data_IF_023942642017
#
_entry.id   IF_023942642017
#
_cell.length_a   1.000
_cell.length_b   1.000
_cell.length_c   1.000
_cell.angle_alpha   90.00
_cell.angle_beta   90.00
_cell.angle_gamma   90.00
#
_symmetry.space_group_name_H-M   'P 1'
#
loop_
_entity.id
_entity.type
_entity.pdbx_description
1 polymer ?
#
# COMPACT_ATOMS: atom_id res chain seq x y z
N UNK A 1 48.60 24.18 -0.85
CA UNK A 1 48.69 22.91 -1.07
C UNK A 1 47.82 22.05 -0.51
N UNK A 2 47.11 21.16 -1.32
CA UNK A 2 45.80 20.69 -1.54
C UNK A 2 45.10 19.67 -0.33
N UNK A 3 43.68 20.28 0.27
CA UNK A 3 43.44 19.18 1.22
C UNK A 3 42.56 18.42 -0.39
N UNK A 4 42.49 17.36 -0.25
CA UNK A 4 41.80 16.44 -0.88
C UNK A 4 40.15 15.92 -0.66
N UNK A 5 39.78 16.02 -1.82
CA UNK A 5 38.33 15.93 -1.96
C UNK A 5 37.48 14.77 -1.31
N UNK A 6 36.84 14.18 -0.32
CA UNK A 6 36.12 13.32 0.05
C UNK A 6 34.60 13.16 -0.77
N UNK A 7 34.70 12.80 -1.78
CA UNK A 7 33.87 12.96 -2.64
C UNK A 7 32.65 11.88 -1.90
N UNK A 8 31.03 12.29 -1.56
CA UNK A 8 30.22 11.20 -1.05
C UNK A 8 29.45 10.68 -2.12
N UNK A 9 29.92 9.33 -2.00
CA UNK A 9 29.11 8.82 -3.57
C UNK A 9 28.05 8.16 -2.87
N UNK A 10 26.44 8.48 -3.56
CA UNK A 10 25.05 7.98 -3.10
C UNK A 10 25.34 6.73 -3.68
N UNK A 11 25.18 6.02 -2.15
CA UNK A 11 25.51 4.15 -2.84
C UNK A 11 25.37 3.84 -1.24
N UNK A 12 24.81 4.04 -0.07
CA UNK A 12 24.80 3.05 0.94
C UNK A 12 23.60 3.20 1.57
N UNK A 13 22.45 2.87 1.64
CA UNK A 13 20.90 3.21 2.42
C UNK A 13 20.17 2.11 2.24
N UNK A 14 21.24 0.81 1.84
CA UNK A 14 20.44 -0.72 2.00
C UNK A 14 20.59 -0.66 3.36
N UNK A 15 19.64 -0.31 4.14
CA UNK A 15 19.41 -1.00 5.35
C UNK A 15 18.83 -2.62 5.42
N UNK A 16 19.06 -3.01 6.05
CA UNK A 16 18.71 -4.76 6.17
C UNK A 16 17.42 -4.69 6.25
N UNK A 17 16.62 -5.66 5.74
CA UNK A 17 15.34 -5.99 5.51
C UNK A 17 15.19 -7.19 7.00
N UNK A 18 14.72 -6.74 8.24
CA UNK A 18 14.68 -7.68 8.93
C UNK A 18 13.52 -8.98 8.13
N UNK A 19 13.93 -10.42 8.03
CA UNK A 19 12.72 -11.03 8.01
C UNK A 19 12.07 -10.67 8.18
N UNK A 20 10.71 -10.85 7.26
CA UNK A 20 9.52 -11.45 7.99
C UNK A 20 8.77 -12.74 7.73
N UNK A 21 8.24 -13.09 9.00
CA UNK A 21 8.23 -14.83 9.22
C UNK A 21 6.85 -14.67 9.33
N UNK A 22 6.22 -14.78 7.86
CA UNK A 22 4.93 -15.61 8.11
C UNK A 22 4.56 -17.01 8.43
N UNK A 23 5.10 -16.38 9.53
CA UNK A 23 4.16 -18.39 10.85
C UNK A 23 3.15 -19.53 9.75
N UNK A 24 4.11 -20.32 9.63
CA UNK A 24 3.49 -21.24 8.61
C UNK A 24 2.16 -22.08 9.09
N UNK A 25 1.95 -21.86 10.30
CA UNK A 25 0.48 -22.16 11.12
C UNK A 25 -0.47 -21.37 10.40
N UNK A 26 -0.17 -20.15 10.04
CA UNK A 26 -1.03 -18.99 9.79
C UNK A 26 -1.42 -19.25 8.49
N UNK A 27 -0.76 -19.54 7.61
CA UNK A 27 -0.98 -20.00 5.76
C UNK A 27 -2.51 -21.06 5.99
N UNK A 28 -2.17 -21.92 6.36
CA UNK A 28 -3.48 -22.89 6.45
C UNK A 28 -4.62 -22.33 7.13
N UNK A 29 -5.09 -21.06 7.60
CA UNK A 29 -6.02 -20.41 8.41
C UNK A 29 -7.04 -19.42 6.99
N UNK A 30 -5.86 -19.23 6.63
CA UNK A 30 -6.39 -18.01 6.24
C UNK A 30 -6.78 -18.58 4.17
N UNK A 31 -6.35 -19.89 4.00
CA UNK A 31 -7.26 -20.87 3.20
C UNK A 31 -8.27 -21.47 3.74
N UNK A 32 -8.90 -21.31 4.55
CA UNK A 32 -10.16 -22.20 4.92
C UNK A 32 -10.74 -21.44 5.22
N UNK A 33 -11.09 -19.86 4.90
CA UNK A 33 -12.69 -19.43 5.37
C UNK A 33 -13.33 -18.80 4.40
N UNK A 34 -14.40 -19.56 4.34
CA UNK A 34 -15.42 -19.00 3.63
C UNK A 34 -15.52 -18.00 2.59
N UNK A 35 -15.77 -17.47 1.67
CA UNK A 35 -15.66 -16.75 0.22
C UNK A 35 -16.23 -15.55 1.04
N UNK A 36 -15.50 -14.69 1.66
CA UNK A 36 -15.75 -13.34 2.57
C UNK A 36 -16.73 -12.82 1.15
N UNK A 37 -17.51 -12.08 1.73
CA UNK A 37 -18.51 -11.13 0.58
C UNK A 37 -17.57 -9.60 0.32
N UNK A 38 -16.70 -10.12 -0.14
CA UNK A 38 -15.91 -8.58 -0.36
C UNK A 38 -16.25 -8.10 -1.70
N UNK A 39 -16.64 -6.75 -1.23
CA UNK A 39 -17.10 -5.81 -2.58
C UNK A 39 -15.34 -5.55 -2.95
N UNK A 40 -15.37 -5.96 -4.26
CA UNK A 40 -14.07 -5.72 -4.97
C UNK A 40 -14.40 -4.95 -6.15
N UNK A 41 -13.81 -3.42 -6.34
CA UNK A 41 -14.30 -3.05 -7.70
C UNK A 41 -13.03 -2.47 -8.22
N UNK A 42 -13.61 -2.04 -9.63
CA UNK A 42 -12.30 -2.07 -11.10
C UNK A 42 -11.73 -3.38 -11.35
N UNK A 43 -10.59 -3.04 -11.91
CA UNK A 43 -10.17 -4.29 -13.19
C UNK A 43 -8.29 -4.61 -13.04
N UNK A 44 -8.06 -4.07 -11.89
CA UNK A 44 -6.31 -4.41 -11.72
C UNK A 44 -5.56 -4.44 -13.10
N UNK A 45 -5.56 -3.35 -14.45
CA UNK A 45 -4.98 -3.60 -14.89
C UNK A 45 -3.59 -3.16 -14.84
N UNK A 46 -3.07 -2.39 -13.34
CA UNK A 46 -1.94 -2.04 -13.12
C UNK A 46 -1.15 -2.89 -12.23
N UNK A 47 -2.27 -4.04 -11.89
CA UNK A 47 -1.33 -4.68 -10.32
C UNK A 47 -1.41 -4.16 -8.99
N UNK A 48 -2.19 -3.14 -8.79
CA UNK A 48 -2.17 -1.98 -7.75
C UNK A 48 -3.35 -2.26 -7.08
N UNK A 49 -3.32 -2.79 -5.60
CA UNK A 49 -4.32 -2.67 -4.79
C UNK A 49 -4.40 -1.77 -4.06
N UNK A 50 -5.45 -1.27 -3.79
CA UNK A 50 -5.98 -0.15 -2.73
C UNK A 50 -7.11 -0.69 -1.33
N UNK A 51 -6.69 -1.00 -0.33
CA UNK A 51 -7.05 -1.00 0.51
C UNK A 51 -8.06 0.10 1.59
N UNK A 52 -8.94 0.30 1.68
CA UNK A 52 -9.21 1.70 2.28
C UNK A 52 -10.47 1.24 3.80
N UNK A 53 -10.23 1.84 4.70
CA UNK A 53 -10.96 1.12 6.15
C UNK A 53 -12.33 2.22 5.86
N UNK A 54 -13.35 2.04 6.35
CA UNK A 54 -14.99 3.05 6.51
C UNK A 54 -15.48 2.25 7.24
N UNK A 55 -15.70 2.39 8.07
CA UNK A 55 -16.43 2.33 9.44
C UNK A 55 -18.27 2.32 9.10
N UNK A 56 -18.12 3.09 8.06
CA UNK A 56 -19.88 3.40 7.79
C UNK A 56 -20.26 2.49 6.53
N UNK A 57 -19.89 1.12 6.27
CA UNK A 57 -20.65 0.15 5.20
C UNK A 57 -19.21 -0.39 5.12
N UNK A 58 -19.85 -1.65 3.66
CA UNK A 58 -18.93 -2.08 2.99
C UNK A 58 -18.17 -1.59 1.59
N UNK A 59 -19.12 -0.67 1.24
CA UNK A 59 -18.65 0.77 0.19
C UNK A 59 -18.09 1.63 0.57
N UNK A 60 -17.23 2.31 -1.00
CA UNK A 60 -16.54 3.47 -0.45
C UNK A 60 -17.31 4.87 -0.53
N UNK A 61 -17.83 5.56 0.60
CA UNK A 61 -19.23 6.57 0.53
C UNK A 61 -18.42 7.95 -0.55
N UNK A 62 -19.84 7.96 -1.17
CA UNK A 62 -19.54 8.79 -2.85
C UNK A 62 -18.12 10.21 -2.24
N UNK A 63 -18.75 10.76 -1.43
CA UNK A 63 -17.96 11.99 -1.03
C UNK A 63 -16.71 11.59 -0.43
N UNK A 64 -16.26 10.08 -0.53
CA UNK A 64 -14.38 9.53 -0.80
C UNK A 64 -14.01 9.04 -2.04
N UNK A 65 -15.27 8.62 -2.91
CA UNK A 65 -14.72 8.25 -4.09
C UNK A 65 -14.08 9.29 -4.78
N UNK A 66 -15.25 10.19 -4.83
CA UNK A 66 -14.60 11.43 -5.80
C UNK A 66 -13.22 11.61 -5.84
N UNK A 67 -12.94 12.09 -4.22
CA UNK A 67 -11.03 12.52 -3.54
C UNK A 67 -10.21 11.56 -4.44
N UNK A 68 -10.15 9.98 -4.36
CA UNK A 68 -9.58 8.96 -4.18
C UNK A 68 -9.60 8.86 -5.94
N UNK A 69 -10.70 8.97 -6.52
CA UNK A 69 -10.40 9.12 -8.41
C UNK A 69 -9.32 9.87 -8.20
N UNK A 70 -9.66 11.38 -7.89
CA UNK A 70 -9.11 12.22 -8.52
C UNK A 70 -7.39 12.43 -7.73
N UNK A 71 -7.17 11.63 -6.56
CA UNK A 71 -5.91 11.10 -6.02
C UNK A 71 -4.92 10.22 -6.97
N UNK A 72 -5.98 8.97 -7.96
CA UNK A 72 -5.20 7.92 -8.47
C UNK A 72 -5.28 8.89 -9.80
N UNK A 73 -5.58 9.72 -10.38
CA UNK A 73 -5.84 10.32 -11.66
C UNK A 73 -4.41 11.41 -11.71
N UNK A 74 -4.25 11.93 -10.61
CA UNK A 74 -3.19 12.98 -10.54
C UNK A 74 -1.80 11.61 -10.46
N UNK A 75 -2.27 10.46 -10.27
CA UNK A 75 -0.64 9.54 -10.50
C UNK A 75 -0.84 9.01 -12.11
N UNK A 76 -1.57 9.06 -12.79
CA UNK A 76 -1.82 8.24 -14.36
C UNK A 76 -2.88 7.09 -14.01
N UNK A 77 -2.83 6.89 -12.77
CA UNK A 77 -4.40 5.76 -12.28
C UNK A 77 -5.90 6.09 -12.86
N UNK A 78 -6.42 5.26 -13.25
CA UNK A 78 -7.75 5.16 -13.01
C UNK A 78 -8.70 4.46 -12.25
N UNK A 79 -9.44 3.97 -11.35
CA UNK A 79 -10.43 3.07 -11.08
C UNK A 79 -10.55 1.59 -11.35
N UNK A 80 -10.04 1.33 -12.59
CA UNK A 80 -10.33 0.52 -13.46
C UNK A 80 -8.48 -0.39 -13.67
N UNK A 81 -7.83 0.89 -13.22
CA UNK A 81 -6.69 0.98 -12.92
C UNK A 81 -6.17 -0.70 -11.58
N UNK A 82 -6.77 -0.68 -10.62
CA UNK A 82 -6.50 -0.65 -9.28
C UNK A 82 -7.63 -2.00 -8.94
N UNK A 83 -7.46 -2.53 -7.61
CA UNK A 83 -8.84 -3.47 -6.79
C UNK A 83 -8.86 -2.57 -5.78
N UNK A 84 -9.55 -2.39 -5.60
CA UNK A 84 -10.48 -1.27 -4.42
C UNK A 84 -11.44 -2.19 -3.34
N UNK A 85 -10.63 -2.18 -1.99
CA UNK A 85 -11.16 -3.26 -1.52
C UNK A 85 -11.13 -2.48 0.03
N UNK A 86 -12.56 -3.13 0.83
CA UNK A 86 -12.43 -2.48 2.28
C UNK A 86 -11.67 -3.32 3.10
N UNK A 87 -11.10 -2.59 4.27
CA UNK A 87 -10.55 -3.10 5.04
C UNK A 87 -11.08 -3.91 5.89
N UNK A 88 -12.38 -3.85 6.12
CA UNK A 88 -13.29 -4.53 7.37
C UNK A 88 -13.92 -5.66 6.53
N UNK A 89 -14.00 -5.68 5.62
CA UNK A 89 -14.16 -7.04 4.88
C UNK A 89 -12.89 -8.05 4.57
N UNK A 90 -11.77 -7.49 5.24
CA UNK A 90 -10.85 -8.59 4.89
C UNK A 90 -10.50 -9.27 6.35
N UNK A 91 -9.71 -10.63 6.12
CA UNK A 91 -9.88 -11.35 7.60
C UNK A 91 -8.69 -10.64 8.07
N UNK A 92 -8.43 -11.03 9.42
CA UNK A 92 -7.55 -10.39 10.83
C UNK A 92 -6.17 -10.89 9.92
N UNK A 93 -5.38 -11.54 8.74
CA UNK A 93 -4.16 -11.56 8.69
C UNK A 93 -4.60 -10.90 7.30
N UNK A 94 -4.87 -10.16 6.87
CA UNK A 94 -5.08 -9.40 5.98
C UNK A 94 -4.42 -9.77 4.41
N UNK A 95 -3.01 -8.86 4.81
CA UNK A 95 -1.68 -9.45 3.85
C UNK A 95 -1.74 -10.32 3.39
N UNK A 96 -1.47 -11.59 4.40
CA UNK A 96 -1.37 -13.05 3.78
C UNK A 96 -2.51 -13.10 2.95
N UNK A 97 -3.67 -13.27 3.09
CA UNK A 97 -4.53 -12.99 2.12
C UNK A 97 -4.37 -12.33 0.73
N UNK A 98 -4.16 -11.04 0.90
CA UNK A 98 -3.79 -10.46 0.15
C UNK A 98 -2.71 -11.08 -1.03
N UNK A 99 -1.75 -12.01 -0.38
CA UNK A 99 -0.46 -12.67 -1.29
C UNK A 99 -1.15 -13.37 -2.29
N UNK A 100 -1.94 -14.64 -1.74
CA UNK A 100 -2.48 -15.48 -2.00
C UNK A 100 -3.51 -15.20 -2.94
N UNK A 101 -4.35 -14.48 -2.74
CA UNK A 101 -5.84 -14.07 -3.30
C UNK A 101 -5.72 -13.15 -5.31
N UNK A 102 -4.66 -12.20 -4.64
CA UNK A 102 -4.69 -11.12 -5.42
C UNK A 102 -3.44 -11.37 -6.11
N UNK A 103 -3.18 -11.17 -7.11
CA UNK A 103 -1.79 -10.66 -8.64
C UNK A 103 -1.28 -9.22 -7.78
N UNK A 104 -0.74 -8.56 -7.34
CA UNK A 104 -0.29 -7.09 -7.13
C UNK A 104 1.55 -6.90 -7.19
N UNK A 105 1.45 -5.77 -7.57
CA UNK A 105 2.83 -5.72 -7.41
C UNK A 105 2.84 -4.23 -6.44
N UNK A 106 2.12 -3.47 -6.05
CA UNK A 106 1.94 -2.40 -5.27
C UNK A 106 0.53 -2.39 -4.32
N UNK A 107 0.52 -2.17 -3.13
CA UNK A 107 -0.88 -2.54 -2.32
C UNK A 107 -0.49 -1.16 -1.21
N UNK A 108 -1.36 -0.06 -1.64
CA UNK A 108 -1.59 0.74 -0.58
C UNK A 108 -2.59 0.89 0.09
N UNK A 109 -2.52 1.45 1.61
CA UNK A 109 -3.22 1.04 2.34
C UNK A 109 -3.55 1.89 3.39
N UNK A 110 -4.89 2.88 3.41
CA UNK A 110 -5.80 3.98 2.98
C UNK A 110 -6.06 3.95 4.58
N UNK A 111 -5.70 3.92 6.13
CA UNK A 111 -6.36 3.55 7.54
C UNK A 111 -5.52 2.58 7.95
N UNK A 112 -5.37 1.48 7.34
CA UNK A 112 -4.90 0.71 8.51
C UNK A 112 -3.53 0.08 8.45
N UNK A 113 -3.23 0.14 9.80
CA UNK A 113 -1.79 -0.36 10.15
C UNK A 113 -1.02 -1.34 9.15
N UNK A 114 0.33 -1.43 9.34
CA UNK A 114 0.91 -2.80 9.60
C UNK A 114 0.60 -4.14 10.17
N UNK A 115 0.86 -3.54 11.58
CA UNK A 115 0.20 -4.22 12.76
C UNK A 115 -1.28 -5.38 12.94
N UNK A 116 -2.33 -4.20 11.71
CA UNK A 116 -3.44 -4.43 11.81
C UNK A 116 -3.90 -5.37 10.62
N UNK A 117 -2.74 -5.15 9.64
CA UNK A 117 -2.95 -6.34 8.15
C UNK A 117 -2.25 -7.30 8.40
N UNK A 118 -1.26 -7.69 10.00
CA UNK A 118 -1.00 -8.95 10.87
C UNK A 118 0.64 -8.58 9.57
N UNK A 119 1.23 -7.53 9.38
CA UNK A 119 2.95 -7.33 9.49
C UNK A 119 3.91 -7.11 10.82
N UNK A 120 4.58 -7.72 11.12
CA UNK A 120 5.31 -7.44 11.79
C UNK A 120 6.44 -6.30 12.03
N UNK A 121 6.54 -6.22 10.92
CA UNK A 121 7.38 -4.63 10.85
C UNK A 121 7.12 -3.59 10.98
N UNK A 122 8.30 -2.58 11.31
CA UNK A 122 7.67 -1.16 11.46
C UNK A 122 7.74 -0.61 10.04
N UNK A 123 6.50 -0.38 9.79
CA UNK A 123 5.86 0.14 8.42
C UNK A 123 6.01 1.40 8.59
N UNK A 124 7.11 2.78 7.70
CA UNK A 124 6.77 4.14 7.80
C UNK A 124 5.53 4.22 6.98
N UNK A 125 5.18 5.64 7.50
CA UNK A 125 3.78 5.93 7.64
C UNK A 125 3.84 7.10 6.30
N UNK A 126 3.59 7.15 5.74
CA UNK A 126 3.36 8.13 4.36
C UNK A 126 4.64 8.11 2.86
N UNK A 127 4.86 6.82 3.35
CA UNK A 127 6.39 6.00 2.65
C UNK A 127 5.68 4.79 2.41
N UNK A 128 6.62 4.95 0.77
CA UNK A 128 7.07 3.46 0.04
C UNK A 128 8.29 2.50 1.09
N UNK A 129 8.05 1.17 0.64
CA UNK A 129 8.60 0.10 1.40
C UNK A 129 8.34 -1.06 0.76
N UNK A 130 9.42 -2.11 0.58
CA UNK A 130 9.37 -3.33 0.17
C UNK A 130 9.25 -4.80 0.77
N UNK A 131 8.35 -5.90 0.65
CA UNK A 131 8.41 -6.91 1.74
C UNK A 131 8.07 -7.71 0.20
N UNK A 132 8.87 -8.86 0.11
CA UNK A 132 8.85 -9.65 -1.18
C UNK A 132 8.45 -9.26 -2.80
N UNK A 133 9.45 -7.83 -3.09
CA UNK A 133 9.11 -7.51 -3.90
C UNK A 133 7.77 -6.85 -4.68
N UNK A 134 7.01 -6.80 -3.30
CA UNK A 134 5.53 -5.97 -3.20
C UNK A 134 5.87 -4.41 -2.64
N UNK A 135 5.43 -3.36 -3.34
CA UNK A 135 5.69 -2.17 -3.03
C UNK A 135 4.76 -1.48 -2.12
N UNK A 136 4.51 -1.56 -0.79
CA UNK A 136 3.45 -1.22 0.11
C UNK A 136 4.02 0.16 0.37
N UNK A 137 2.47 1.18 1.07
CA UNK A 137 2.33 2.12 1.14
C UNK A 137 1.37 2.59 2.13
N UNK A 138 1.43 2.64 3.82
CA UNK A 138 0.45 2.93 4.47
C UNK A 138 0.45 4.63 5.06
N UNK A 139 -0.81 4.60 5.16
CA UNK A 139 -1.16 6.70 4.93
C UNK A 139 -2.73 6.33 6.05
N UNK A 140 -3.15 7.56 6.60
CA UNK A 140 -4.02 8.00 7.65
C UNK A 140 -5.31 7.48 6.33
N UNK A 141 -6.24 6.74 7.17
CA UNK A 141 -7.95 7.00 6.49
C UNK A 141 -8.31 8.13 5.41
N UNK A 142 -8.76 7.86 4.01
CA UNK A 142 -9.00 8.47 3.79
C UNK A 142 -9.82 10.12 3.42
N UNK A 143 -10.43 9.74 4.98
CA UNK A 143 -11.73 10.58 5.58
C UNK A 143 -10.99 11.84 6.28
N UNK A 144 -9.50 11.39 7.18
CA UNK A 144 -9.23 12.36 7.52
C UNK A 144 -8.25 12.96 6.90
N UNK A 145 -7.64 12.32 5.16
CA UNK A 145 -6.69 13.51 4.20
C UNK A 145 -7.89 14.18 3.40
N UNK A 146 -8.81 14.11 3.57
CA UNK A 146 -10.24 15.15 2.70
C UNK A 146 -10.27 15.87 3.94
N UNK A 147 -10.66 15.83 4.92
CA UNK A 147 -10.82 16.72 6.10
C UNK A 147 -9.60 17.70 7.00
N UNK A 148 -8.77 16.90 6.32
CA UNK A 148 -7.58 17.79 6.93
C UNK A 148 -6.67 18.41 5.58
N UNK A 149 -6.38 19.66 5.90
CA UNK A 149 -6.22 20.35 4.95
C UNK A 149 -4.34 21.43 5.19
N UNK A 150 -4.38 19.91 6.26
CA UNK A 150 -2.19 20.44 7.06
C UNK A 150 -1.39 19.21 6.55
N UNK A 151 -0.33 19.39 7.09
CA UNK A 151 0.92 18.96 6.56
C UNK A 151 1.18 17.47 6.23
N UNK A 152 0.24 16.75 6.95
CA UNK A 152 0.05 15.25 6.69
C UNK A 152 0.04 14.86 5.11
N UNK A 153 -1.54 15.50 4.72
CA UNK A 153 -2.30 15.34 3.33
C UNK A 153 -0.77 15.85 2.24
N UNK A 154 -0.24 17.04 2.60
CA UNK A 154 1.36 17.30 2.00
C UNK A 154 2.04 16.43 1.75
N UNK A 155 2.28 16.06 2.96
CA UNK A 155 3.99 14.99 3.06
C UNK A 155 3.31 13.16 2.47
N UNK A 156 1.79 13.14 2.38
CA UNK A 156 1.21 11.95 1.87
C UNK A 156 1.73 12.31 0.19
N UNK A 157 0.95 13.02 -0.12
CA UNK A 157 0.87 13.36 -1.51
C UNK A 157 2.31 13.19 -2.23
N UNK A 158 3.62 14.23 -1.56
CA UNK A 158 5.05 14.29 -1.91
C UNK A 158 5.12 12.78 -2.15
N UNK A 159 5.47 11.91 -1.17
CA UNK A 159 5.51 10.39 -1.28
C UNK A 159 4.81 9.54 -2.31
N UNK A 160 2.94 9.67 -2.38
CA UNK A 160 2.50 9.14 -3.46
C UNK A 160 2.61 8.88 -4.70
N UNK A 161 2.99 10.30 -5.32
CA UNK A 161 3.09 10.94 -6.64
C UNK A 161 4.07 9.77 -6.89
N UNK A 162 5.15 9.34 -6.08
CA UNK A 162 6.19 8.47 -6.67
C UNK A 162 5.92 6.97 -7.20
N UNK A 163 4.63 6.59 -6.91
CA UNK A 163 4.40 5.08 -6.82
C UNK A 163 4.21 4.96 -8.72
N UNK A 164 4.10 5.39 -9.75
CA UNK A 164 4.15 4.72 -10.68
C UNK A 164 6.50 4.82 -11.21
N UNK A 165 6.74 5.54 -10.79
CA UNK A 165 7.92 5.48 -10.77
C UNK A 165 8.66 4.42 -10.02
N UNK A 166 8.08 4.48 -8.88
CA UNK A 166 8.86 3.25 -7.17
C UNK A 166 8.27 1.76 -8.14
N UNK A 167 7.13 1.78 -9.22
CA UNK A 167 6.57 0.13 -9.51
C UNK A 167 7.31 -0.35 -10.47
N UNK A 168 7.81 0.64 -11.58
CA UNK A 168 8.83 0.85 -13.06
C UNK A 168 10.03 0.25 -12.18
N UNK A 169 10.82 0.59 -11.25
CA UNK A 169 11.84 0.17 -10.96
C UNK A 169 12.36 -0.98 -10.13
N UNK A 170 10.82 -1.78 -9.53
CA UNK A 170 10.43 -2.90 -9.37
C UNK A 170 11.20 -4.05 -10.24
N UNK A 171 10.92 -3.93 -11.45
CA UNK A 171 11.24 -4.71 -13.04
C UNK A 171 11.53 -4.97 -13.59
N UNK A 172 13.10 -4.60 -12.93
CA UNK A 172 14.66 -4.65 -13.24
C UNK A 172 15.21 -6.09 -12.65
N UNK A 173 14.64 -7.02 -13.23
CA UNK A 173 14.96 -8.60 -13.13
C UNK A 173 16.88 -8.12 -13.41
N UNK A 174 17.51 -8.76 -12.35
CA UNK A 174 18.93 -8.81 -12.73
C UNK A 174 18.59 -10.88 -13.09
#
# INVERSE_FOLDING_TARGET
MLISKNSLTIGQLFEQQPLYVVDEKYYTKALSSDPCQMTLEGKNKKKTLVVYQCNEGHELPSNQYQPLTKLLKAVGFEIDDIYLINADDLPQKAFCYLLHHFSFEACVFLGPTAGEVGLTVKAPRNRFFRIENKLLFFTHPLKELIANANNEKREMWLHFKQLPKMMANGTTNV
#
